data_IF_487797008213
#
_entry.id   IF_487797008213
#
_cell.length_a   1.000
_cell.length_b   1.000
_cell.length_c   1.000
_cell.angle_alpha   90.00
_cell.angle_beta   90.00
_cell.angle_gamma   90.00
#
_symmetry.space_group_name_H-M   'P 1'
#
loop_
_entity.id
_entity.type
_entity.pdbx_description
1 polymer ?
#
# COMPACT_ATOMS: atom_id res chain seq x y z
N UNK A 1 16.16 3.31 1.38
CA UNK A 1 16.09 2.97 -0.06
C UNK A 1 14.42 2.96 0.31
N UNK A 2 14.56 3.32 -0.75
CA UNK A 2 12.44 3.63 -1.28
C UNK A 2 12.23 2.12 -1.75
N UNK A 3 10.99 1.36 -0.82
CA UNK A 3 10.86 0.19 -1.15
C UNK A 3 9.75 0.69 -2.06
N UNK A 4 10.04 -0.46 -3.43
CA UNK A 4 9.59 -0.80 -4.84
C UNK A 4 8.27 -1.49 -4.38
N UNK A 5 6.75 -1.20 -5.02
CA UNK A 5 5.96 -1.71 -4.64
C UNK A 5 5.30 -2.02 -6.34
N UNK A 6 4.75 -2.97 -6.48
CA UNK A 6 4.21 -3.57 -7.65
C UNK A 6 2.41 -3.49 -7.76
N UNK A 7 1.97 -2.91 -8.66
CA UNK A 7 0.65 -2.08 -8.60
C UNK A 7 0.41 -3.38 -9.96
N UNK A 8 -0.85 -4.33 -9.44
CA UNK A 8 -1.21 -5.05 -10.86
C UNK A 8 -2.61 -4.28 -11.15
N UNK A 9 -2.64 -3.67 -12.51
CA UNK A 9 -4.04 -3.03 -12.69
C UNK A 9 -4.51 -3.96 -14.03
N UNK A 10 -5.82 -3.56 -14.10
CA UNK A 10 -6.78 -3.71 -15.05
C UNK A 10 -7.95 -2.68 -15.37
N UNK A 11 -7.84 -2.22 -16.39
CA UNK A 11 -9.25 -1.97 -17.35
C UNK A 11 -10.89 -2.63 -17.31
N UNK A 12 -11.72 -2.38 -16.63
CA UNK A 12 -12.48 -3.49 -16.39
C UNK A 12 -13.82 -2.47 -17.09
N UNK A 13 -14.49 -2.60 -18.18
CA UNK A 13 -15.27 -1.34 -19.03
C UNK A 13 -14.87 0.15 -18.86
N UNK A 14 -15.73 0.82 -18.45
CA UNK A 14 -15.37 2.41 -18.07
C UNK A 14 -14.44 2.56 -16.81
N UNK A 15 -13.71 1.80 -15.86
CA UNK A 15 -13.27 1.92 -14.74
C UNK A 15 -11.83 0.69 -14.86
N UNK A 16 -10.93 1.77 -14.38
CA UNK A 16 -9.38 1.13 -13.86
C UNK A 16 -9.91 0.50 -12.53
N UNK A 17 -8.97 -0.58 -12.31
CA UNK A 17 -8.83 -1.28 -11.03
C UNK A 17 -7.69 -1.78 -10.62
N UNK A 18 -7.02 -1.40 -9.77
CA UNK A 18 -5.97 -1.79 -9.28
C UNK A 18 -5.88 -2.54 -7.76
N UNK A 19 -4.47 -3.09 -7.41
CA UNK A 19 -4.21 -3.81 -6.81
C UNK A 19 -2.85 -3.47 -6.22
N UNK A 20 -1.97 -3.30 -5.10
CA UNK A 20 -0.83 -3.32 -4.62
C UNK A 20 -0.36 -4.92 -4.21
N UNK A 21 0.38 -5.67 -4.79
CA UNK A 21 0.54 -7.20 -4.91
C UNK A 21 1.18 -7.53 -3.60
N UNK A 22 2.07 -6.81 -2.96
CA UNK A 22 2.74 -7.05 -2.01
C UNK A 22 1.82 -6.73 -0.67
N UNK A 23 0.77 -5.83 -0.83
CA UNK A 23 -0.03 -5.71 0.35
C UNK A 23 -1.68 -5.81 0.31
N UNK A 24 -2.35 -7.46 0.37
CA UNK A 24 -3.50 -7.38 0.53
C UNK A 24 -4.33 -6.54 0.99
N UNK A 25 -5.18 -6.24 0.29
CA UNK A 25 -6.78 -5.28 0.60
C UNK A 25 -6.24 -4.02 0.07
N UNK A 26 -5.13 -3.38 -0.02
CA UNK A 26 -4.42 -1.94 -1.00
C UNK A 26 -5.02 -2.47 -1.77
N UNK A 27 -6.14 -1.39 -2.55
CA UNK A 27 -7.06 -1.66 -4.09
C UNK A 27 -8.11 -0.54 -4.30
N UNK A 28 -8.12 -0.13 -5.03
CA UNK A 28 -8.63 1.11 -5.49
C UNK A 28 -9.00 0.77 -7.25
N UNK A 29 -10.69 1.78 -7.18
CA UNK A 29 -11.14 1.95 -8.58
C UNK A 29 -11.37 3.07 -8.37
N UNK A 30 -10.83 3.83 -10.21
CA UNK A 30 -11.14 4.99 -10.54
C UNK A 30 -11.66 5.46 -11.98
N UNK A 31 -11.80 6.08 -12.79
CA UNK A 31 -12.50 6.42 -14.01
C UNK A 31 -11.16 6.60 -15.04
N UNK A 32 -9.82 6.80 -14.55
CA UNK A 32 -9.04 7.12 -15.07
C UNK A 32 -7.60 6.54 -14.75
N UNK A 33 -6.51 5.85 -15.31
CA UNK A 33 -5.70 5.04 -15.62
C UNK A 33 -4.92 5.93 -14.32
N UNK A 34 -4.89 7.31 -14.56
CA UNK A 34 -3.63 8.34 -13.68
C UNK A 34 -4.40 9.11 -12.13
N UNK A 35 -5.90 8.48 -12.24
CA UNK A 35 -6.01 9.10 -10.65
C UNK A 35 -5.91 7.47 -10.26
N UNK A 36 -6.54 6.36 -10.89
CA UNK A 36 -6.36 5.13 -10.28
C UNK A 36 -4.73 4.90 -9.14
N UNK A 37 -3.50 5.45 -9.85
CA UNK A 37 -2.14 5.34 -9.49
C UNK A 37 -2.35 6.26 -8.43
N UNK A 38 -2.55 7.67 -8.12
CA UNK A 38 -2.66 8.45 -7.33
C UNK A 38 -3.56 7.81 -6.16
N UNK A 39 -4.50 7.25 -6.11
CA UNK A 39 -5.16 6.55 -5.45
C UNK A 39 -4.95 5.50 -4.73
N UNK A 40 -3.85 4.67 -5.65
CA UNK A 40 -3.19 4.01 -5.15
C UNK A 40 -1.98 4.10 -4.15
N UNK A 41 -1.10 4.97 -4.50
CA UNK A 41 -0.22 6.03 -3.33
C UNK A 41 -0.98 6.27 -2.43
N UNK A 42 -1.82 6.94 -2.37
CA UNK A 42 -1.90 7.38 -0.99
C UNK A 42 -2.66 6.20 -0.24
N UNK A 43 -3.46 5.36 -0.48
CA UNK A 43 -4.15 4.11 0.11
C UNK A 43 -2.76 3.36 0.35
N UNK A 44 -2.00 3.14 -0.17
CA UNK A 44 -0.67 2.27 0.11
C UNK A 44 -0.02 3.28 1.23
N UNK A 45 0.37 4.62 1.44
CA UNK A 45 0.86 4.92 2.21
C UNK A 45 0.29 4.67 3.73
N UNK A 46 -1.38 4.81 3.54
CA UNK A 46 -1.88 4.78 4.79
C UNK A 46 -2.11 3.49 5.51
N UNK A 47 -1.86 2.28 4.46
CA UNK A 47 -2.14 1.19 4.95
C UNK A 47 -0.13 0.70 5.15
N UNK A 48 0.41 1.56 5.25
CA UNK A 48 2.13 0.98 5.78
C UNK A 48 2.26 1.69 6.92
N UNK A 49 1.60 3.18 7.15
CA UNK A 49 1.44 3.77 8.33
C UNK A 49 0.58 2.98 9.39
N UNK A 50 -0.43 2.61 9.00
CA UNK A 50 -1.78 2.16 9.57
C UNK A 50 -0.80 0.79 10.57
N UNK A 51 -0.18 0.07 9.86
CA UNK A 51 0.76 -1.38 9.86
C UNK A 51 1.70 -0.90 10.86
N UNK A 52 1.90 -0.02 10.79
CA UNK A 52 3.38 1.12 12.08
C UNK A 52 2.59 0.89 12.74
N UNK A 53 1.77 1.78 12.69
CA UNK A 53 1.02 2.28 13.90
C UNK A 53 0.80 0.98 15.12
N UNK A 54 0.11 0.11 14.60
CA UNK A 54 -0.12 -1.17 15.34
C UNK A 54 0.82 -2.11 15.76
N UNK A 55 1.89 -2.04 15.16
CA UNK A 55 3.16 -2.59 15.38
C UNK A 55 3.86 -2.24 16.60
N UNK A 56 3.97 -0.72 16.60
CA UNK A 56 4.35 -0.17 17.36
C UNK A 56 3.25 0.14 19.05
N UNK A 57 2.35 -0.14 18.92
CA UNK A 57 1.56 -0.03 19.48
C UNK A 57 1.14 -1.73 20.37
N UNK A 58 1.37 -3.16 19.68
CA UNK A 58 1.82 -3.83 20.20
C UNK A 58 3.14 -4.18 20.87
N UNK A 59 4.62 -3.66 20.21
CA UNK A 59 5.44 -3.95 20.93
C UNK A 59 5.65 -3.15 21.98
N UNK A 60 4.57 -1.75 22.45
CA UNK A 60 4.43 -1.30 23.75
C UNK A 60 6.09 -0.32 23.79
N UNK A 61 6.63 -0.59 25.13
CA UNK A 61 7.20 0.22 25.86
C UNK A 61 9.05 -0.51 24.96
N UNK A 62 9.95 0.03 25.04
CA UNK A 62 11.86 -0.41 25.25
C UNK A 62 11.21 -1.38 23.68
N UNK A 63 11.68 -0.98 22.37
CA UNK A 63 11.38 -1.83 20.86
C UNK A 63 12.79 -1.52 20.24
N UNK A 64 13.65 -2.15 19.76
CA UNK A 64 14.51 -1.75 18.32
C UNK A 64 13.96 -1.75 17.15
N UNK A 65 14.06 -0.89 16.40
CA UNK A 65 14.30 -1.27 14.94
C UNK A 65 15.24 -1.55 14.06
N UNK A 66 14.94 -2.42 12.98
CA UNK A 66 16.17 -2.95 12.60
C UNK A 66 15.72 -3.59 11.31
N UNK A 67 16.28 -2.85 10.37
CA UNK A 67 15.88 -3.53 8.46
C UNK A 67 16.26 -4.58 8.82
N UNK A 68 15.22 -5.67 7.83
CA UNK A 68 16.09 -7.00 7.17
C UNK A 68 15.22 -6.90 5.90
N UNK A 69 16.09 -7.63 4.44
CA UNK A 69 15.87 -7.69 3.25
C UNK A 69 16.23 -9.35 3.16
N UNK A 70 14.34 -9.71 2.29
CA UNK A 70 15.34 -11.47 1.89
C UNK A 70 15.67 -11.88 1.06
#
# INVERSE_FOLDING_TARGET
MLKEYTAIIKQDGDWWIGWIEEIPGVNCQEPSHDELIDSLKVTLREALELNRMDAIAAAGRSFKEVTISV
#
